data_IF_910187221290
#
_entry.id   IF_910187221290
#
_cell.length_a   1.000
_cell.length_b   1.000
_cell.length_c   1.000
_cell.angle_alpha   90.00
_cell.angle_beta   90.00
_cell.angle_gamma   90.00
#
_symmetry.space_group_name_H-M   'P 1'
#
loop_
_entity.id
_entity.type
_entity.pdbx_description
1 polymer ?
#
# COMPACT_ATOMS: atom_id res chain seq x y z
N UNK A 1 -8.21 0.21 -11.71
CA UNK A 1 -7.25 1.40 -11.66
C UNK A 1 -7.57 2.31 -10.23
N UNK A 2 -5.56 2.29 -10.28
CA UNK A 2 -5.75 3.31 -9.05
C UNK A 2 -5.58 4.56 -9.19
N UNK A 3 -6.22 5.81 -8.67
CA UNK A 3 -6.02 7.10 -8.01
C UNK A 3 -5.95 7.64 -7.02
N UNK A 4 -4.63 8.39 -7.40
CA UNK A 4 -3.71 8.60 -6.15
C UNK A 4 -3.76 10.52 -6.17
N UNK A 5 -4.13 11.12 -5.15
CA UNK A 5 -4.27 12.27 -5.05
C UNK A 5 -2.75 13.00 -4.83
N UNK A 6 -2.02 13.67 -5.71
CA UNK A 6 -0.57 13.71 -5.78
C UNK A 6 0.28 13.57 -7.27
N UNK A 7 -0.46 12.22 -7.77
CA UNK A 7 0.10 11.67 -8.92
C UNK A 7 -0.81 11.47 -10.19
N UNK A 8 -1.88 12.25 -10.12
CA UNK A 8 -2.52 12.45 -10.93
C UNK A 8 -3.25 13.52 -10.91
N UNK A 9 -3.00 14.37 -12.68
CA UNK A 9 -2.93 15.35 -12.94
C UNK A 9 -4.28 16.19 -12.91
N UNK A 10 -4.93 15.72 -13.12
CA UNK A 10 -6.51 15.98 -13.62
C UNK A 10 -7.43 14.74 -13.66
N UNK A 11 -7.57 14.72 -11.96
CA UNK A 11 -8.41 13.84 -11.49
C UNK A 11 -9.93 13.11 -11.62
N UNK A 12 -10.68 14.75 -11.99
CA UNK A 12 -11.80 14.38 -12.89
C UNK A 12 -12.19 13.66 -14.21
N UNK A 13 -10.85 14.25 -15.10
CA UNK A 13 -10.70 13.60 -16.37
C UNK A 13 -10.63 11.95 -16.78
N UNK A 14 -9.78 11.83 -15.68
CA UNK A 14 -9.08 10.29 -15.50
C UNK A 14 -9.96 9.71 -14.71
N UNK A 15 -10.88 10.23 -13.83
CA UNK A 15 -11.73 9.28 -13.38
C UNK A 15 -13.08 8.78 -14.49
N UNK A 16 -13.10 9.97 -15.29
CA UNK A 16 -14.48 9.91 -15.98
C UNK A 16 -13.60 9.07 -17.68
N UNK A 17 -12.65 9.19 -18.07
CA UNK A 17 -11.84 8.14 -18.95
C UNK A 17 -11.88 6.81 -18.53
N UNK A 18 -11.74 6.65 -17.23
CA UNK A 18 -11.52 4.96 -16.69
C UNK A 18 -12.88 4.72 -16.57
N UNK A 19 -13.96 4.94 -16.11
CA UNK A 19 -15.52 4.56 -15.84
C UNK A 19 -15.82 4.34 -17.65
N UNK A 20 -15.89 5.64 -18.41
CA UNK A 20 -16.08 5.12 -19.87
C UNK A 20 -15.61 4.58 -20.88
N UNK A 21 -14.14 4.05 -20.07
CA UNK A 21 -13.67 3.01 -20.70
C UNK A 21 -13.97 1.42 -20.19
N UNK A 22 -15.28 1.57 -19.29
CA UNK A 22 -15.38 0.18 -18.83
C UNK A 22 -15.01 -0.17 -17.65
N UNK A 23 -14.22 0.82 -16.99
CA UNK A 23 -13.23 0.17 -15.81
C UNK A 23 -14.53 0.15 -14.20
N UNK A 24 -14.70 -1.08 -14.18
CA UNK A 24 -15.67 -1.26 -12.88
C UNK A 24 -14.96 -1.55 -11.30
N UNK A 25 -13.67 -1.73 -11.01
CA UNK A 25 -13.02 -1.37 -9.67
C UNK A 25 -12.22 -0.48 -9.52
N UNK A 26 -12.24 1.22 -9.07
CA UNK A 26 -11.65 1.97 -8.75
C UNK A 26 -11.17 2.11 -7.24
N UNK A 27 -9.81 1.74 -7.02
CA UNK A 27 -8.74 2.33 -5.81
C UNK A 27 -8.46 3.69 -5.84
N UNK A 28 -8.74 4.31 -4.78
CA UNK A 28 -8.41 5.70 -4.37
C UNK A 28 -7.25 5.47 -3.03
N UNK A 29 -6.42 6.40 -3.19
CA UNK A 29 -5.63 6.78 -1.99
C UNK A 29 -6.03 8.13 -1.66
N UNK A 30 -5.58 8.37 -0.09
CA UNK A 30 -5.43 10.11 -0.01
C UNK A 30 -6.79 11.18 -0.23
N UNK A 31 -7.67 10.70 -0.62
CA UNK A 31 -8.83 11.54 -1.21
C UNK A 31 -10.50 11.44 -0.56
N UNK A 32 -10.91 12.98 -0.33
CA UNK A 32 -11.92 12.65 0.12
C UNK A 32 -13.21 12.46 -0.68
N UNK A 33 -13.71 11.16 -0.31
CA UNK A 33 -14.15 10.21 -1.54
C UNK A 33 -15.52 10.95 -1.48
N UNK A 34 -15.70 11.63 -0.91
CA UNK A 34 -17.29 12.30 -0.95
C UNK A 34 -17.67 13.22 -2.36
N UNK A 35 -16.16 13.14 -3.05
CA UNK A 35 -16.78 13.94 -4.45
C UNK A 35 -16.85 13.14 -5.37
N UNK A 36 -16.11 11.82 -5.69
CA UNK A 36 -16.17 11.30 -6.70
C UNK A 36 -17.02 9.65 -6.44
N UNK A 37 -17.72 9.34 -5.14
CA UNK A 37 -18.26 8.47 -5.03
C UNK A 37 -19.38 8.23 -6.07
N UNK A 38 -20.18 9.68 -5.89
CA UNK A 38 -21.52 9.45 -6.92
C UNK A 38 -21.08 9.14 -8.19
N UNK A 39 -20.59 9.44 -8.72
CA UNK A 39 -19.92 9.18 -10.17
C UNK A 39 -19.47 7.29 -10.00
N UNK A 40 -18.75 7.11 -9.07
CA UNK A 40 -18.11 5.85 -9.12
C UNK A 40 -19.03 4.71 -8.99
N UNK A 41 -20.33 5.00 -8.01
CA UNK A 41 -22.04 4.32 -7.97
C UNK A 41 -22.70 4.12 -9.07
N UNK A 42 -22.76 5.39 -9.84
CA UNK A 42 -24.00 5.56 -11.21
C UNK A 42 -23.60 4.57 -11.93
N UNK A 43 -21.67 4.57 -12.05
CA UNK A 43 -21.06 3.73 -13.42
C UNK A 43 -20.95 2.20 -12.82
N UNK A 44 -21.37 1.90 -11.53
CA UNK A 44 -21.62 0.83 -11.23
C UNK A 44 -20.02 0.12 -11.01
N UNK A 45 -19.67 0.74 -10.71
CA UNK A 45 -18.40 0.46 -10.04
C UNK A 45 -17.91 0.07 -8.67
N UNK A 46 -16.99 -0.58 -8.56
CA UNK A 46 -16.46 -0.85 -7.08
C UNK A 46 -15.50 0.05 -6.74
N UNK A 47 -15.92 0.28 -4.92
CA UNK A 47 -14.62 0.89 -4.77
C UNK A 47 -13.81 0.62 -3.37
N UNK A 48 -12.84 0.70 -3.61
CA UNK A 48 -11.25 0.06 -3.01
C UNK A 48 -11.03 1.63 -2.33
N UNK A 49 -10.92 1.33 -1.05
CA UNK A 49 -9.76 2.94 -0.09
C UNK A 49 -8.09 2.09 0.39
N UNK A 50 -7.92 3.03 -0.36
CA UNK A 50 -6.36 2.65 0.65
C UNK A 50 -5.65 3.33 1.70
N UNK A 51 -5.70 2.94 2.86
CA UNK A 51 -5.84 3.78 4.04
C UNK A 51 -4.68 3.14 4.49
N UNK A 52 -3.66 4.05 5.88
CA UNK A 52 -2.80 4.22 6.41
C UNK A 52 -3.18 3.72 8.21
N UNK A 53 -4.12 3.83 8.50
CA UNK A 53 -5.06 3.30 10.18
C UNK A 53 -6.44 3.36 9.98
N UNK A 54 -6.70 2.31 11.24
CA UNK A 54 -7.92 1.73 10.94
C UNK A 54 -9.50 2.71 11.29
N UNK A 55 -9.18 4.00 11.56
CA UNK A 55 -9.58 5.03 12.05
C UNK A 55 -10.45 5.91 10.61
N UNK A 56 -9.28 6.02 9.56
CA UNK A 56 -9.46 5.97 8.31
C UNK A 56 -10.08 5.23 7.66
N UNK A 57 -10.00 3.44 7.63
CA UNK A 57 -10.83 2.33 7.00
C UNK A 57 -11.97 2.75 7.30
N UNK A 58 -12.66 2.49 8.61
CA UNK A 58 -13.92 2.26 9.47
C UNK A 58 -14.88 4.28 8.78
N UNK A 59 -13.84 5.12 8.44
CA UNK A 59 -14.90 6.09 8.04
C UNK A 59 -15.02 5.60 6.18
N UNK A 60 -14.20 5.12 5.63
CA UNK A 60 -14.43 4.82 4.14
C UNK A 60 -15.55 3.96 4.27
N UNK A 61 -15.69 2.89 5.16
CA UNK A 61 -16.78 1.59 4.95
C UNK A 61 -17.86 2.49 5.74
N UNK A 62 -17.92 3.75 6.45
CA UNK A 62 -19.25 4.28 6.83
C UNK A 62 -19.98 4.95 5.19
N UNK A 63 -18.83 5.85 4.40
CA UNK A 63 -18.86 6.20 3.07
C UNK A 63 -19.60 5.23 2.29
N UNK A 64 -19.36 3.91 2.37
CA UNK A 64 -19.69 2.89 1.80
C UNK A 64 -18.62 2.31 0.58
N UNK A 65 -17.90 1.55 1.53
CA UNK A 65 -16.56 1.68 0.25
C UNK A 65 -16.88 -0.18 0.02
N UNK A 66 -16.14 -0.68 -0.80
CA UNK A 66 -16.89 -2.29 -0.78
C UNK A 66 -15.83 -3.07 -0.81
N UNK A 67 -14.22 -2.79 -0.23
CA UNK A 67 -13.13 -3.23 0.36
C UNK A 67 -12.40 -1.65 0.74
N UNK A 68 -11.13 -2.27 1.69
CA UNK A 68 -10.17 -1.50 2.60
C UNK A 68 -8.87 -2.25 1.83
N UNK A 69 -8.02 -1.59 1.39
CA UNK A 69 -6.57 -1.59 1.71
C UNK A 69 -5.72 -1.05 2.83
N UNK A 70 -5.50 -1.98 4.06
CA UNK A 70 -4.58 -1.56 5.37
C UNK A 70 -3.51 -1.45 5.16
N UNK A 71 -2.42 -0.13 4.84
CA UNK A 71 -0.99 -0.33 4.93
C UNK A 71 -0.49 -0.04 5.88
N UNK A 72 0.29 -1.24 6.72
CA UNK A 72 0.97 -1.34 7.69
C UNK A 72 2.84 -0.18 7.62
N UNK A 73 3.04 -0.06 7.99
CA UNK A 73 4.43 0.38 8.50
C UNK A 73 5.62 0.38 7.51
N UNK A 74 5.33 -1.01 7.59
CA UNK A 74 6.67 -2.08 6.67
C UNK A 74 6.21 -1.02 5.29
N UNK A 75 5.47 -0.62 4.59
CA UNK A 75 4.97 0.13 3.41
C UNK A 75 5.16 1.59 3.10
N UNK A 76 5.07 1.88 1.61
CA UNK A 76 5.73 3.03 1.63
C UNK A 76 4.64 3.80 0.89
N UNK A 77 4.62 5.44 0.50
CA UNK A 77 4.10 6.17 0.62
C UNK A 77 3.55 6.96 1.25
N UNK A 78 1.93 7.45 1.28
CA UNK A 78 1.97 8.16 2.78
C UNK A 78 1.23 7.39 3.69
N UNK A 79 2.12 7.82 4.34
CA UNK A 79 2.22 7.48 5.88
C UNK A 79 1.32 8.46 6.79
N UNK A 80 0.68 7.85 7.73
CA UNK A 80 0.14 8.31 9.29
C UNK A 80 1.29 8.06 10.54
N UNK A 81 0.74 8.95 11.44
CA UNK A 81 1.42 9.36 12.58
C UNK A 81 0.83 8.03 13.56
N UNK A 82 -0.49 7.50 13.71
CA UNK A 82 -1.11 6.74 13.93
C UNK A 82 -1.03 5.24 13.47
N UNK A 83 0.07 5.07 12.38
CA UNK A 83 -0.15 3.93 11.21
C UNK A 83 0.45 2.67 12.48
N UNK A 84 0.37 1.51 12.25
CA UNK A 84 0.44 0.48 13.04
C UNK A 84 1.63 -0.65 12.20
N UNK A 85 2.24 -1.70 12.95
CA UNK A 85 2.87 -2.26 11.93
C UNK A 85 1.87 -3.81 11.27
N UNK A 86 2.55 -3.88 10.24
CA UNK A 86 1.06 -5.01 9.26
C UNK A 86 0.19 -5.58 9.88
N UNK A 87 0.69 -6.73 11.00
CA UNK A 87 0.63 -7.93 11.70
C UNK A 87 -0.77 -7.06 12.58
N UNK A 88 -0.47 -5.80 13.07
CA UNK A 88 -1.31 -5.45 13.88
C UNK A 88 -2.56 -4.84 13.46
N UNK A 89 -1.51 -3.43 12.69
CA UNK A 89 -3.07 -3.15 11.59
C UNK A 89 -4.06 -3.51 11.30
N UNK A 90 -3.46 -4.58 10.20
CA UNK A 90 -4.71 -5.94 9.56
C UNK A 90 -5.36 -6.57 10.52
N UNK A 91 -4.66 -7.23 11.60
CA UNK A 91 -5.84 -8.14 12.51
C UNK A 91 -6.57 -7.08 13.35
N UNK A 92 -6.34 -6.04 13.55
CA UNK A 92 -6.98 -4.99 14.75
C UNK A 92 -7.97 -3.97 13.78
N UNK A 93 -8.03 -4.13 12.17
CA UNK A 93 -8.88 -3.89 11.42
C UNK A 93 -10.25 -4.61 11.30
N UNK A 94 -9.64 -5.45 10.78
CA UNK A 94 -10.52 -7.17 10.32
C UNK A 94 -11.68 -7.24 11.43
N UNK A 95 -11.02 -7.25 12.73
CA UNK A 95 -12.14 -7.08 13.63
C UNK A 95 -13.43 -6.50 14.16
N UNK A 96 -12.81 -5.47 13.30
CA UNK A 96 -14.07 -3.79 13.22
C UNK A 96 -14.74 -4.01 12.31
N UNK A 97 -13.88 -4.36 11.20
CA UNK A 97 -14.87 -4.13 9.77
C UNK A 97 -15.98 -5.08 9.09
N UNK A 98 -16.63 -4.38 9.09
CA UNK A 98 -17.75 -5.73 7.64
C UNK A 98 -17.78 -5.69 6.68
N UNK A 99 -16.97 -5.24 6.04
CA UNK A 99 -16.22 -5.09 4.45
C UNK A 99 -15.06 -5.72 4.65
N UNK A 100 -14.22 -6.07 3.05
CA UNK A 100 -13.18 -7.10 3.38
C UNK A 100 -11.85 -6.13 3.14
N UNK A 101 -11.17 -6.24 3.85
CA UNK A 101 -9.59 -5.92 4.39
C UNK A 101 -8.50 -6.33 3.16
N UNK A 102 -8.04 -6.01 2.64
CA UNK A 102 -6.73 -6.16 1.85
C UNK A 102 -5.53 -5.66 2.81
N UNK A 103 -4.50 -6.34 3.06
CA UNK A 103 -3.60 -6.34 3.69
C UNK A 103 -2.27 -5.36 2.61
N UNK A 104 -1.68 -4.67 2.88
CA UNK A 104 -0.49 -4.14 2.50
C UNK A 104 0.33 -3.83 3.61
N UNK A 105 2.00 -3.50 2.91
CA UNK A 105 3.44 -3.80 3.62
C UNK A 105 3.82 -4.48 3.89
N UNK A 106 5.51 -4.53 3.98
CA UNK A 106 5.92 -5.78 4.14
C UNK A 106 5.75 -6.95 3.87
N UNK A 107 4.88 -7.50 2.47
CA UNK A 107 4.53 -8.36 1.54
C UNK A 107 5.36 -8.67 0.34
N UNK A 108 5.57 -9.71 0.19
CA UNK A 108 6.28 -9.96 -0.62
C UNK A 108 6.30 -11.53 -1.43
N UNK A 109 6.09 -12.31 -0.43
CA UNK A 109 5.68 -14.10 -0.67
C UNK A 109 5.14 -14.75 -0.38
N UNK A 110 5.19 -16.33 -0.46
CA UNK A 110 4.27 -16.82 -0.32
C UNK A 110 3.50 -17.30 1.48
N UNK A 111 5.01 -16.76 1.78
CA UNK A 111 4.93 -16.61 3.45
C UNK A 111 4.35 -15.74 4.21
N UNK A 112 4.58 -14.55 3.59
CA UNK A 112 3.70 -13.01 3.69
C UNK A 112 2.37 -12.92 3.48
N UNK A 113 2.35 -13.94 2.33
CA UNK A 113 0.81 -13.71 1.89
C UNK A 113 -0.20 -14.69 2.71
N UNK A 114 -0.06 -16.31 2.79
CA UNK A 114 -0.72 -16.98 3.91
C UNK A 114 -0.63 -16.50 5.22
N UNK A 115 0.36 -15.50 5.95
CA UNK A 115 0.15 -14.78 7.01
C UNK A 115 -0.90 -13.93 7.04
N UNK A 116 -0.72 -13.23 5.93
CA UNK A 116 -2.37 -12.15 5.63
C UNK A 116 -3.45 -12.83 5.79
N UNK A 117 -3.55 -13.91 5.12
CA UNK A 117 -4.90 -14.38 4.65
C UNK A 117 -5.09 -15.32 6.85
N UNK A 118 -3.92 -15.94 7.15
CA UNK A 118 -4.23 -16.16 8.88
C UNK A 118 -4.71 -14.93 9.63
N UNK A 119 -4.22 -13.62 9.15
CA UNK A 119 -4.45 -12.44 10.05
C UNK A 119 -5.90 -11.98 9.58
N UNK A 120 -6.89 -12.81 8.66
CA UNK A 120 -8.39 -12.61 8.03
C UNK A 120 -8.40 -11.81 7.42
N UNK A 121 -7.45 -11.21 6.04
CA UNK A 121 -7.64 -10.49 4.84
C UNK A 121 -8.13 -11.44 4.14
N UNK A 122 -8.28 -11.02 3.26
CA UNK A 122 -9.03 -11.33 1.83
C UNK A 122 -8.25 -11.27 0.80
N UNK A 123 -7.00 -10.39 0.43
CA UNK A 123 -6.01 -10.26 -0.33
C UNK A 123 -4.86 -9.89 0.55
N UNK A 124 -4.00 -9.15 -1.05
CA UNK A 124 -2.84 -8.79 -0.32
C UNK A 124 -2.62 -7.79 -1.54
N UNK A 125 -2.03 -6.51 -1.52
CA UNK A 125 -1.58 -5.18 -2.16
C UNK A 125 -0.20 -5.13 -1.74
N UNK A 126 0.61 -5.69 -3.00
CA UNK A 126 1.83 -4.89 -3.09
C UNK A 126 2.40 -4.07 -4.08
N UNK A 127 3.50 -3.82 -3.86
CA UNK A 127 4.04 -2.36 -4.43
C UNK A 127 5.63 -3.09 -4.81
N UNK A 128 6.61 -2.72 -3.79
CA UNK A 128 7.89 -3.08 -4.12
C UNK A 128 8.52 -3.97 -4.66
N UNK A 129 7.97 -5.48 -4.36
CA UNK A 129 7.73 -6.60 -4.95
C UNK A 129 7.81 -6.36 -6.50
N UNK A 130 6.39 -5.91 -6.93
CA UNK A 130 6.12 -5.94 -8.03
C UNK A 130 7.37 -4.50 -9.08
N UNK A 131 7.75 -4.06 -8.47
CA UNK A 131 8.83 -3.33 -8.86
C UNK A 131 10.29 -4.18 -9.63
N UNK A 132 10.42 -4.98 -8.82
CA UNK A 132 11.66 -6.02 -9.68
C UNK A 132 10.99 -7.39 -10.20
N UNK A 133 10.14 -6.80 -10.93
CA UNK A 133 9.20 -7.61 -12.34
C UNK A 133 9.91 -7.72 -13.81
N UNK A 134 9.88 -8.39 -14.87
CA UNK A 134 10.19 -8.24 -15.93
C UNK A 134 9.47 -7.15 -16.74
N UNK A 135 7.82 -7.11 -16.60
CA UNK A 135 7.42 -6.11 -17.23
C UNK A 135 7.05 -4.74 -16.88
N UNK A 136 7.57 -4.67 -14.79
CA UNK A 136 7.76 -2.85 -14.85
C UNK A 136 8.55 -2.56 -15.57
N UNK A 137 8.33 -0.95 -15.88
CA UNK A 137 9.18 0.12 -16.32
C UNK A 137 10.06 0.23 -15.78
N UNK A 138 10.74 0.03 -14.34
CA UNK A 138 11.57 0.90 -13.20
C UNK A 138 12.76 0.37 -14.63
N UNK A 139 13.84 0.72 -14.70
CA UNK A 139 15.42 1.23 -14.62
C UNK A 139 16.33 -0.39 -14.43
N UNK A 140 16.66 -1.13 -15.56
CA UNK A 140 17.48 -2.17 -14.75
C UNK A 140 18.45 -2.00 -13.38
N UNK A 141 18.87 -0.66 -13.30
CA UNK A 141 19.56 0.10 -12.20
C UNK A 141 18.86 -0.30 -10.92
N UNK A 142 17.67 0.36 -10.96
CA UNK A 142 16.45 0.56 -9.98
C UNK A 142 16.16 -0.43 -9.14
N UNK A 143 16.25 -1.55 -10.11
CA UNK A 143 15.64 -3.23 -10.11
C UNK A 143 16.42 -3.70 -9.31
N UNK A 144 17.99 -3.61 -9.28
CA UNK A 144 19.39 -4.18 -9.34
C UNK A 144 18.96 -3.76 -7.83
N UNK A 145 19.45 -2.68 -7.46
CA UNK A 145 19.59 -1.73 -6.26
C UNK A 145 18.04 -2.28 -5.08
N UNK A 146 17.08 -2.72 -5.72
CA UNK A 146 16.22 -3.23 -5.14
C UNK A 146 16.43 -4.50 -4.24
N UNK A 147 17.39 -5.18 -5.67
CA UNK A 147 17.70 -6.56 -4.47
C UNK A 147 19.03 -7.06 -4.37
N UNK A 148 20.19 -5.68 -4.12
CA UNK A 148 21.25 -5.91 -3.45
C UNK A 148 20.60 -5.33 -1.66
N UNK A 149 19.64 -4.68 -2.01
CA UNK A 149 19.20 -4.10 -0.74
C UNK A 149 18.77 -5.13 0.24
N UNK A 150 19.16 -4.76 1.75
CA UNK A 150 18.36 -5.63 3.07
C UNK A 150 17.30 -4.52 3.42
N UNK A 151 16.31 -5.54 4.20
CA UNK A 151 15.44 -4.62 4.99
C UNK A 151 15.82 -3.96 6.04
N UNK A 152 17.20 -4.43 6.59
CA UNK A 152 17.63 -3.41 8.01
C UNK A 152 18.43 -2.92 7.55
N UNK A 153 18.64 -1.89 6.27
CA UNK A 153 19.50 -0.82 5.66
C UNK A 153 18.56 0.04 6.36
N UNK A 154 19.49 1.36 6.57
CA UNK A 154 19.07 2.15 7.37
C UNK A 154 17.85 3.28 6.39
N UNK A 155 18.49 3.41 5.11
CA UNK A 155 17.53 4.14 3.77
C UNK A 155 15.90 3.17 4.83
N UNK A 156 15.40 2.07 4.99
CA UNK A 156 14.07 1.26 4.63
C UNK A 156 13.62 1.18 6.01
N UNK A 157 14.45 0.58 7.11
CA UNK A 157 14.43 0.54 8.40
C UNK A 157 13.74 2.06 8.92
N UNK A 158 14.50 2.78 8.58
CA UNK A 158 14.15 4.52 9.42
C UNK A 158 13.32 4.84 8.60
N UNK A 159 12.99 4.93 7.52
CA UNK A 159 11.71 5.37 6.78
C UNK A 159 10.70 4.45 7.40
N UNK A 160 10.83 3.20 7.08
CA UNK A 160 9.78 2.16 8.09
C UNK A 160 9.17 2.80 9.33
N UNK A 161 10.45 3.24 10.48
CA UNK A 161 10.14 2.55 11.69
C UNK A 161 10.16 3.93 12.79
N UNK A 162 11.05 5.24 12.35
CA UNK A 162 10.95 6.61 13.21
C UNK A 162 9.94 7.51 12.61
N UNK A 163 9.12 7.69 13.61
CA UNK A 163 8.45 8.61 13.98
C UNK A 163 9.11 9.86 13.15
N UNK A 164 8.02 10.37 12.65
CA UNK A 164 8.54 11.90 12.15
C UNK A 164 9.07 12.73 12.92
N UNK A 165 10.01 14.38 13.09
CA UNK A 165 10.23 15.25 13.53
C UNK A 165 9.01 15.84 14.08
N UNK A 166 8.25 15.61 14.96
CA UNK A 166 7.17 16.43 15.33
C UNK A 166 7.05 18.02 14.95
N UNK A 167 7.94 18.13 15.61
CA UNK A 167 7.98 19.87 15.41
C UNK A 167 7.84 20.28 13.43
N UNK A 168 8.81 19.63 12.80
CA UNK A 168 8.19 19.76 11.11
C UNK A 168 6.76 19.30 10.72
N UNK A 169 6.78 18.20 11.03
CA UNK A 169 4.82 17.43 11.37
C UNK A 169 4.19 19.01 11.36
N UNK A 170 3.66 18.97 12.41
CA UNK A 170 3.01 20.41 13.01
C UNK A 170 3.54 21.45 12.21
N UNK A 171 4.46 21.90 11.90
CA UNK A 171 4.56 22.77 10.86
C UNK A 171 4.00 22.88 9.47
N UNK A 172 4.36 21.46 8.60
CA UNK A 172 3.31 21.15 7.62
C UNK A 172 1.65 21.04 7.62
N UNK A 173 1.49 20.84 9.15
CA UNK A 173 0.10 20.83 9.08
C UNK A 173 -1.08 21.48 9.15
N UNK A 174 0.39 22.79 9.90
CA UNK A 174 -0.46 24.16 9.76
C UNK A 174 -0.37 25.31 8.29
N UNK A 175 0.35 24.60 7.70
CA UNK A 175 0.30 24.98 6.37
C UNK A 175 -0.75 24.29 5.63
N UNK A 176 -1.64 23.58 6.08
CA UNK A 176 -2.68 22.91 4.87
C UNK A 176 -3.53 23.88 4.11
N UNK A 177 -3.78 24.94 4.72
CA UNK A 177 -4.96 25.54 4.11
C UNK A 177 -4.08 26.72 3.68
N UNK A 178 -2.84 26.60 3.64
CA UNK A 178 -2.23 28.16 2.69
C UNK A 178 -0.99 27.70 2.03
N UNK A 179 -1.75 26.61 1.28
CA UNK A 179 -0.89 25.82 -0.05
C UNK A 179 -2.02 25.29 -0.95
N UNK A 180 -1.72 25.05 -2.01
CA UNK A 180 -2.34 23.90 -3.00
C UNK A 180 -2.23 22.64 -1.88
N UNK A 181 -2.98 21.86 -2.04
CA UNK A 181 -3.43 20.28 -1.58
C UNK A 181 -2.12 19.64 -2.19
N UNK A 182 -2.00 19.81 -3.26
CA UNK A 182 -1.17 18.68 -4.52
C UNK A 182 0.42 19.27 -3.37
N UNK A 183 0.64 20.26 -3.33
CA UNK A 183 2.33 20.52 -3.24
C UNK A 183 2.43 20.44 -1.41
N UNK A 184 0.95 20.55 -0.62
CA UNK A 184 1.12 20.01 0.69
C UNK A 184 1.35 18.98 0.68
N UNK A 185 0.87 17.99 0.02
CA UNK A 185 0.80 16.25 -0.23
C UNK A 185 2.32 16.00 -0.17
N UNK A 186 2.75 16.63 -1.10
CA UNK A 186 4.52 16.28 -1.45
C UNK A 186 5.44 16.86 -0.14
N UNK A 187 4.90 17.60 0.42
CA UNK A 187 5.82 17.99 1.66
C UNK A 187 5.39 17.13 3.12
N UNK A 188 4.03 16.79 3.27
CA UNK A 188 3.87 16.01 4.29
C UNK A 188 4.31 14.72 4.17
N UNK A 189 4.38 13.75 2.45
CA UNK A 189 5.07 12.72 2.27
C UNK A 189 6.72 12.48 2.47
N UNK A 190 7.24 13.35 2.35
CA UNK A 190 8.40 14.02 2.79
C UNK A 190 8.53 13.78 4.08
N UNK A 191 7.97 14.39 4.62
CA UNK A 191 8.49 14.66 5.83
C UNK A 191 7.87 13.22 6.54
N UNK A 192 6.77 12.28 6.20
CA UNK A 192 6.30 11.07 6.93
C UNK A 192 7.52 9.88 6.35
N UNK A 193 7.83 9.84 5.81
CA UNK A 193 9.16 9.22 4.43
C UNK A 193 10.22 9.46 5.18
N UNK A 194 10.42 10.51 6.30
CA UNK A 194 11.69 11.03 6.98
C UNK A 194 13.25 11.57 5.21
N UNK A 195 12.29 12.18 4.30
CA UNK A 195 13.17 12.11 3.27
C UNK A 195 13.69 13.85 3.51
N UNK A 196 14.61 14.29 2.94
CA UNK A 196 14.96 15.47 2.82
C UNK A 196 14.25 16.54 1.85
N UNK A 197 13.92 17.68 2.68
CA UNK A 197 13.20 18.43 1.59
C UNK A 197 13.26 18.88 0.57
N UNK A 198 14.90 18.80 -0.09
CA UNK A 198 15.35 19.05 -1.66
C UNK A 198 15.73 17.93 -2.51
N UNK A 199 15.22 16.45 -2.13
CA UNK A 199 14.97 15.33 -2.42
C UNK A 199 13.74 15.63 -3.52
N UNK A 200 14.64 15.44 -5.08
CA UNK A 200 12.86 15.28 -6.04
C UNK A 200 12.03 14.55 -5.56
N UNK A 201 10.80 15.37 -5.84
CA UNK A 201 9.54 14.08 -5.83
C UNK A 201 9.96 12.67 -6.79
N UNK A 202 9.03 11.53 -6.16
CA UNK A 202 9.23 10.15 -7.11
C UNK A 202 8.66 10.30 -8.15
N UNK A 203 9.60 10.05 -9.45
CA UNK A 203 8.79 9.67 -10.53
C UNK A 203 8.93 8.24 -10.46
N UNK A 204 8.25 7.03 -11.97
CA UNK A 204 8.38 5.95 -11.73
C UNK A 204 9.58 5.47 -12.04
N UNK A 205 10.70 6.34 -12.17
CA UNK A 205 12.41 5.64 -12.43
C UNK A 205 13.00 6.01 -10.39
N UNK A 206 12.16 6.53 -9.81
CA UNK A 206 12.27 6.55 -8.62
C UNK A 206 11.63 6.00 -7.58
N UNK A 207 10.63 5.40 -7.60
CA UNK A 207 9.95 4.76 -7.28
C UNK A 207 10.21 4.12 -5.50
N UNK A 208 10.05 4.01 -4.69
CA UNK A 208 11.04 3.58 -3.34
C UNK A 208 10.59 2.26 -3.22
N UNK A 209 11.37 1.52 -2.75
CA UNK A 209 11.64 0.55 -1.45
C UNK A 209 10.92 0.67 -0.61
N UNK A 210 10.28 -0.58 0.13
CA UNK A 210 10.01 -0.31 1.27
C UNK A 210 10.31 -1.66 1.88
N UNK A 211 9.92 -1.99 3.02
CA UNK A 211 10.65 -2.72 3.78
C UNK A 211 10.55 -4.78 3.02
N UNK A 212 9.46 -4.21 2.07
CA UNK A 212 9.17 -6.26 1.43
C UNK A 212 10.48 -6.15 0.42
N UNK A 213 11.90 -5.14 0.22
CA UNK A 213 13.07 -5.45 -0.52
C UNK A 213 13.18 -6.62 0.55
N UNK A 214 13.37 -7.13 1.17
CA UNK A 214 13.46 -8.62 2.08
C UNK A 214 13.07 -9.72 1.31
N UNK A 215 12.33 -9.80 0.43
CA UNK A 215 11.81 -10.68 -0.60
C UNK A 215 11.82 -10.80 -1.50
N UNK A 216 13.48 -10.02 -1.95
CA UNK A 216 13.57 -9.73 -3.89
C UNK A 216 14.82 -10.09 -3.76
N UNK A 217 14.56 -11.75 -3.93
CA UNK A 217 15.83 -12.33 -4.60
C UNK A 217 16.47 -12.35 -5.97
N UNK A 218 15.55 -11.47 -7.00
CA UNK A 218 15.56 -11.51 -8.24
C UNK A 218 14.46 -10.93 -9.05
N UNK A 219 15.15 -10.69 -10.24
CA UNK A 219 13.66 -9.95 -11.64
C UNK A 219 13.14 -11.46 -11.96
N UNK A 220 11.63 -11.43 -11.55
CA UNK A 220 11.19 -12.37 -12.51
C UNK A 220 9.86 -12.50 -12.99
N UNK A 221 9.14 -13.00 -14.40
CA UNK A 221 8.20 -12.34 -14.59
C UNK A 221 6.96 -12.35 -14.01
N UNK A 222 5.86 -11.35 -13.89
CA UNK A 222 4.87 -11.38 -13.15
C UNK A 222 3.73 -12.68 -12.91
N UNK A 223 3.85 -13.19 -13.86
CA UNK A 223 3.11 -14.57 -13.72
C UNK A 223 3.79 -15.23 -12.64
N UNK A 224 5.17 -15.44 -12.90
CA UNK A 224 5.70 -16.62 -12.09
C UNK A 224 5.91 -15.84 -10.82
N UNK A 225 5.77 -14.37 -10.38
CA UNK A 225 5.83 -13.96 -8.97
C UNK A 225 4.46 -14.38 -8.37
N UNK A 226 3.32 -14.26 -9.16
CA UNK A 226 2.24 -14.37 -9.15
C UNK A 226 1.64 -16.20 -8.57
N UNK A 227 1.83 -16.91 -9.47
CA UNK A 227 1.88 -18.20 -9.29
C UNK A 227 2.92 -18.71 -8.43
N UNK A 228 3.95 -18.52 -7.76
CA UNK A 228 4.94 -18.53 -6.50
C UNK A 228 4.13 -18.50 -5.33
N UNK A 229 3.70 -16.90 -5.51
CA UNK A 229 2.94 -16.69 -4.18
C UNK A 229 1.90 -17.59 -4.13
N UNK A 230 0.65 -17.57 -4.73
CA UNK A 230 -0.51 -18.47 -4.42
C UNK A 230 0.09 -19.96 -4.25
N UNK A 231 0.68 -20.99 -4.83
CA UNK A 231 1.72 -21.60 -4.71
C UNK A 231 2.22 -22.10 -3.08
N UNK A 232 2.49 -21.48 -3.11
CA UNK A 232 3.74 -21.52 -1.30
C UNK A 232 2.95 -21.47 -0.62
N UNK A 233 1.70 -20.04 -0.58
CA UNK A 233 0.83 -20.23 0.69
C UNK A 233 -0.29 -21.45 0.33
N UNK A 234 -0.55 -21.83 -0.66
CA UNK A 234 -1.18 -23.36 -0.79
C UNK A 234 -0.55 -24.20 0.11
N UNK A 235 0.56 -24.36 -0.30
CA UNK A 235 1.45 -25.61 0.26
C UNK A 235 1.66 -25.24 1.96
N UNK A 236 2.26 -23.87 2.21
CA UNK A 236 2.07 -23.36 3.77
C UNK A 236 0.55 -24.08 4.47
N UNK A 237 -0.60 -23.25 3.92
CA UNK A 237 -2.02 -23.47 4.53
C UNK A 237 -2.40 -24.85 4.61
N UNK A 238 -2.23 -25.44 3.66
CA UNK A 238 -2.77 -26.94 3.60
C UNK A 238 -1.99 -27.92 3.92
N UNK A 239 -0.40 -27.86 3.82
CA UNK A 239 0.35 -28.96 4.31
C UNK A 239 1.23 -28.90 5.46
N UNK A 240 1.88 -27.80 5.55
CA UNK A 240 2.53 -27.26 6.51
C UNK A 240 2.03 -26.99 8.54
N UNK A 241 1.03 -25.58 7.91
CA UNK A 241 -0.08 -25.26 9.27
C UNK A 241 -0.23 -26.83 10.07
N UNK A 242 -1.41 -27.65 9.24
CA UNK A 242 -2.02 -28.38 9.25
C UNK A 242 -0.92 -29.47 10.15
N UNK A 243 0.18 -29.58 9.73
CA UNK A 243 1.30 -30.60 10.32
C UNK A 243 1.64 -29.88 11.57
N UNK A 244 1.68 -28.55 12.10
CA UNK A 244 1.93 -28.69 13.14
C UNK A 244 1.36 -28.38 13.76
N UNK A 245 -0.52 -28.18 13.64
CA UNK A 245 -0.92 -28.09 14.98
C UNK A 245 -1.74 -29.53 15.30
N UNK A 246 -1.62 -30.29 14.24
CA UNK A 246 -2.16 -32.00 14.46
C UNK A 246 -1.34 -32.73 15.08
N UNK A 247 0.03 -32.46 15.61
CA UNK A 247 1.01 -32.51 17.22
C UNK A 247 -0.06 -32.24 17.88
N UNK A 248 -0.66 -33.37 18.62
CA UNK A 248 -0.88 -32.82 20.34
C UNK A 248 -2.50 -32.40 20.62
N UNK A 249 -3.38 -33.13 20.85
CA UNK A 249 -4.30 -33.69 21.58
C UNK A 249 -4.31 -34.88 21.84
#
# INVERSE_FOLDING_TARGET
>A
MNFSIGFVSDMDAMLDAALDEGIRVIETSVMPGKRYLPRIREAGAKWIHKVACVEHALSAERQGADAVIIVGLEGIGFKHIAQLPTLIGVSWAVRQMKIPVIAAGGIGDGHTFAAALAMGAEGICMGTRFLATEECPASQRHKQSLIDAKPSDPLFRNQALNPPDMSVFEGVMKDRENMPMHDWLKRLEKVMLQQPPDRPYRTTEMAGGSLAVGFIDGIVPVKELIHSLVTDAEEIILKRMPGQLSSTC
#
